data_IF_011290587119
#
_entry.id   IF_011290587119
#
_cell.length_a   1.000
_cell.length_b   1.000
_cell.length_c   1.000
_cell.angle_alpha   90.00
_cell.angle_beta   90.00
_cell.angle_gamma   90.00
#
_symmetry.space_group_name_H-M   'P 1'
#
loop_
_entity.id
_entity.type
_entity.pdbx_description
1 polymer ?
#
# COMPACT_ATOMS: atom_id res chain seq x y z
N UNK A 1 11.67 -2.52 -10.44
CA UNK A 1 11.30 -1.60 -9.26
C UNK A 1 12.75 -0.78 -8.59
N UNK A 2 12.61 0.47 -8.12
CA UNK A 2 13.76 0.53 -7.29
C UNK A 2 12.49 1.06 -6.15
N UNK A 3 13.72 0.50 -4.94
CA UNK A 3 12.72 1.34 -3.16
C UNK A 3 12.87 2.75 -3.03
N UNK A 4 12.15 3.07 -2.30
CA UNK A 4 12.65 4.22 -1.64
C UNK A 4 13.01 3.62 -0.63
N UNK A 5 14.43 4.13 0.01
CA UNK A 5 14.90 3.66 1.10
C UNK A 5 13.96 4.43 2.08
N UNK A 6 13.04 4.26 2.83
CA UNK A 6 12.86 4.67 4.13
C UNK A 6 12.76 3.43 4.97
N UNK A 7 14.06 2.66 5.94
CA UNK A 7 14.67 1.69 5.94
C UNK A 7 14.11 0.44 6.50
N UNK A 8 15.09 -0.86 6.59
CA UNK A 8 15.32 -1.44 7.66
C UNK A 8 15.67 -0.12 8.78
N UNK A 9 14.68 0.34 9.34
CA UNK A 9 15.63 1.65 10.57
C UNK A 9 16.39 0.71 11.76
N UNK A 10 17.01 -0.38 11.19
CA UNK A 10 18.08 -1.08 12.73
C UNK A 10 18.79 -0.10 12.88
N UNK A 11 18.46 0.11 14.71
CA UNK A 11 19.07 0.83 15.21
C UNK A 11 20.46 1.43 15.24
N UNK A 12 21.04 2.93 14.39
CA UNK A 12 22.07 3.59 13.76
C UNK A 12 22.18 4.63 12.47
N UNK A 13 21.49 5.44 12.35
CA UNK A 13 21.96 6.69 11.54
C UNK A 13 21.34 6.23 10.01
N UNK A 14 20.52 6.82 9.16
CA UNK A 14 20.12 6.80 8.07
C UNK A 14 19.15 5.41 7.49
N UNK A 15 17.93 5.50 6.54
CA UNK A 15 16.75 4.90 6.37
C UNK A 15 17.75 3.88 5.25
N UNK A 16 18.43 2.76 6.09
CA UNK A 16 18.89 1.34 5.63
C UNK A 16 17.78 0.64 4.91
N UNK A 17 17.09 0.64 3.37
CA UNK A 17 15.98 -0.32 3.06
C UNK A 17 17.24 -1.56 2.34
N UNK A 18 16.30 -2.47 1.70
CA UNK A 18 16.47 -3.70 0.63
C UNK A 18 15.81 -3.52 -0.41
N UNK A 19 16.22 -4.16 -1.65
CA UNK A 19 15.24 -4.28 -2.70
C UNK A 19 14.32 -5.87 -2.56
N UNK A 20 13.14 -5.07 -1.51
CA UNK A 20 12.01 -5.89 -1.61
C UNK A 20 11.33 -6.44 -2.99
N UNK A 21 11.82 -6.21 -4.12
CA UNK A 21 11.81 -6.14 -5.17
C UNK A 21 11.46 -7.74 -5.92
N UNK A 22 12.17 -8.64 -5.03
CA UNK A 22 12.19 -10.14 -5.13
C UNK A 22 10.84 -10.93 -4.85
N UNK A 23 10.43 -10.02 -3.55
CA UNK A 23 9.02 -10.41 -3.01
C UNK A 23 7.54 -11.25 -3.37
N UNK A 24 7.38 -10.23 -4.73
CA UNK A 24 6.37 -10.53 -5.39
C UNK A 24 5.07 -10.10 -4.88
N UNK A 25 4.94 -8.87 -3.88
CA UNK A 25 3.81 -8.26 -3.45
C UNK A 25 3.20 -7.40 -4.13
N UNK A 26 3.58 -6.95 -5.13
CA UNK A 26 2.33 -6.51 -6.40
C UNK A 26 1.83 -7.40 -7.32
N UNK A 27 2.18 -8.41 -7.55
CA UNK A 27 2.04 -9.65 -8.40
C UNK A 27 0.81 -10.24 -6.94
N UNK A 28 1.17 -10.59 -5.78
CA UNK A 28 -0.40 -10.68 -4.71
C UNK A 28 -1.12 -9.78 -4.76
N UNK A 29 -1.35 -8.46 -4.76
CA UNK A 29 -2.11 -7.79 -4.82
C UNK A 29 -2.93 -7.56 -6.32
N UNK A 30 -2.12 -8.16 -7.08
CA UNK A 30 -2.90 -7.66 -8.36
C UNK A 30 -3.70 -9.14 -8.34
N UNK A 31 -3.38 -10.44 -8.13
CA UNK A 31 -3.97 -11.33 -8.34
C UNK A 31 -4.96 -11.32 -7.19
N UNK A 32 -4.82 -10.74 -5.67
CA UNK A 32 -5.60 -11.01 -5.02
C UNK A 32 -7.10 -9.85 -5.49
N UNK A 33 -6.90 -8.83 -5.63
CA UNK A 33 -7.77 -7.97 -6.14
C UNK A 33 -8.33 -8.08 -7.58
N UNK A 34 -7.66 -8.95 -8.83
CA UNK A 34 -8.64 -9.55 -9.74
C UNK A 34 -9.33 -10.62 -9.10
N UNK A 35 -8.93 -11.67 -8.11
CA UNK A 35 -9.94 -12.56 -7.31
C UNK A 35 -11.31 -11.77 -7.00
N UNK A 36 -10.69 -10.68 -6.19
CA UNK A 36 -11.80 -10.30 -5.47
C UNK A 36 -13.00 -9.25 -6.07
N UNK A 37 -12.67 -8.81 -7.13
CA UNK A 37 -13.05 -7.59 -8.47
C UNK A 37 -13.62 -8.66 -9.11
N UNK A 38 -13.06 -9.66 -9.83
CA UNK A 38 -13.84 -10.47 -10.45
C UNK A 38 -15.20 -11.12 -10.33
N UNK A 39 -15.56 -11.37 -8.79
CA UNK A 39 -17.06 -11.33 -8.55
C UNK A 39 -18.13 -10.38 -9.66
N UNK A 40 -17.89 -9.44 -9.43
CA UNK A 40 -19.05 -8.38 -9.65
C UNK A 40 -18.04 -7.95 -10.66
N UNK A 41 -17.18 -8.21 -11.38
CA UNK A 41 -16.41 -7.19 -12.52
C UNK A 41 -15.43 -8.44 -13.57
N UNK A 42 -15.81 -8.05 -14.71
CA UNK A 42 -14.60 -8.22 -15.91
C UNK A 42 -14.18 -7.61 -15.44
N UNK A 43 -12.46 -8.25 -15.05
CA UNK A 43 -11.31 -7.60 -14.44
C UNK A 43 -10.70 -8.06 -15.43
N UNK A 44 -9.58 -7.19 -16.41
CA UNK A 44 -8.68 -7.09 -17.86
C UNK A 44 -7.48 -6.55 -17.10
N UNK A 45 -6.25 -7.58 -17.51
CA UNK A 45 -5.30 -6.61 -17.31
C UNK A 45 -4.62 -6.02 -18.08
N UNK A 46 -3.93 -4.67 -18.08
CA UNK A 46 -3.16 -4.11 -18.36
C UNK A 46 -2.10 -3.55 -18.67
N UNK A 47 -1.24 -3.10 -19.72
CA UNK A 47 -0.11 -2.80 -19.84
C UNK A 47 0.24 -1.77 -19.46
N UNK A 48 1.38 -0.84 -19.03
CA UNK A 48 1.55 -0.16 -18.26
C UNK A 48 3.18 0.33 -17.79
N UNK A 49 3.64 1.70 -18.16
CA UNK A 49 5.01 1.72 -17.35
C UNK A 49 5.29 1.81 -16.09
N UNK A 50 5.32 0.74 -15.44
CA UNK A 50 5.98 0.67 -13.90
C UNK A 50 6.83 1.66 -13.20
N UNK A 51 7.58 1.79 -14.14
CA UNK A 51 8.66 3.13 -14.03
C UNK A 51 7.63 4.40 -13.43
N UNK A 52 7.10 4.85 -14.52
CA UNK A 52 5.95 6.19 -14.30
C UNK A 52 5.63 6.27 -13.17
N UNK A 53 4.30 4.85 -12.93
CA UNK A 53 3.94 4.73 -11.72
C UNK A 53 4.22 5.22 -10.50
N UNK A 54 5.34 4.28 -10.23
CA UNK A 54 6.55 4.26 -8.97
C UNK A 54 6.91 5.99 -9.12
N UNK A 55 6.96 6.29 -9.98
CA UNK A 55 8.11 8.38 -9.80
C UNK A 55 7.30 9.04 -8.84
N UNK A 56 5.53 8.69 -8.56
CA UNK A 56 4.76 9.85 -7.94
C UNK A 56 5.03 9.07 -6.82
N UNK A 57 5.35 10.16 -5.83
CA UNK A 57 5.99 9.70 -4.32
C UNK A 57 4.69 10.68 -2.93
N UNK A 58 3.68 11.26 -3.80
CA UNK A 58 2.59 12.65 -3.37
C UNK A 58 1.09 11.73 -3.01
N UNK A 59 1.27 10.30 -2.60
CA UNK A 59 -0.10 9.45 -1.87
C UNK A 59 0.55 9.73 -0.59
N UNK A 60 0.42 10.88 -0.04
CA UNK A 60 0.40 11.44 1.44
C UNK A 60 -1.42 10.69 1.37
N UNK A 61 -1.67 10.02 3.37
CA UNK A 61 -2.93 10.03 3.17
C UNK A 61 -3.14 11.03 3.50
N UNK A 62 -4.48 11.54 2.72
CA UNK A 62 -4.93 13.26 3.45
C UNK A 62 -5.99 12.42 2.95
N UNK A 63 -7.68 12.74 3.67
CA UNK A 63 -8.87 12.77 3.74
C UNK A 63 -9.56 13.23 2.49
N UNK A 64 -8.70 14.42 2.07
CA UNK A 64 -9.31 15.66 1.22
C UNK A 64 -8.24 16.37 0.26
N UNK A 65 -7.71 14.82 -0.52
CA UNK A 65 -7.06 15.41 -1.79
C UNK A 65 -7.49 15.45 -2.97
N UNK A 66 -7.94 16.59 -3.40
CA UNK A 66 -8.80 16.98 -4.28
C UNK A 66 -8.95 16.03 -5.65
N UNK A 67 -10.00 15.08 -6.52
CA UNK A 67 -9.67 13.90 -7.27
C UNK A 67 -9.70 14.22 -8.50
N UNK A 68 -9.64 15.60 -8.90
CA UNK A 68 -10.03 16.58 -10.34
C UNK A 68 -8.12 16.17 -10.38
N UNK A 69 -7.46 16.46 -9.55
CA UNK A 69 -5.83 16.78 -9.91
C UNK A 69 -4.91 15.99 -9.21
N UNK A 70 -5.30 14.57 -9.23
CA UNK A 70 -4.15 13.75 -9.06
C UNK A 70 -3.63 13.17 -10.27
N UNK A 71 -2.39 13.13 -9.90
CA UNK A 71 -1.45 12.95 -11.03
C UNK A 71 -1.32 11.59 -11.81
N UNK A 72 -1.98 10.48 -10.58
CA UNK A 72 -2.36 9.32 -11.80
C UNK A 72 -3.21 9.02 -12.63
N UNK A 73 -4.16 10.11 -12.98
CA UNK A 73 -4.90 10.79 -13.71
C UNK A 73 -4.02 10.54 -15.35
N UNK A 74 -3.13 11.24 -15.59
CA UNK A 74 -2.92 11.63 -16.32
C UNK A 74 -1.60 10.50 -17.19
N UNK A 75 -1.04 9.78 -16.03
CA UNK A 75 -0.20 8.83 -16.37
C UNK A 75 -1.38 7.56 -17.21
N UNK A 76 -2.74 7.04 -16.56
CA UNK A 76 -3.75 6.45 -16.55
C UNK A 76 -4.31 6.45 -18.14
N UNK A 77 -4.03 7.93 -18.51
CA UNK A 77 -4.74 8.28 -19.82
C UNK A 77 -3.56 8.22 -20.80
N UNK A 78 -1.87 8.33 -20.54
CA UNK A 78 -0.71 8.16 -21.21
C UNK A 78 -0.32 6.50 -21.55
N UNK A 79 0.06 6.18 -20.24
CA UNK A 79 0.93 4.92 -20.47
C UNK A 79 -0.02 3.92 -20.38
N UNK A 80 -1.61 3.82 -19.72
CA UNK A 80 -2.17 2.12 -19.88
C UNK A 80 -2.89 2.14 -21.31
N UNK A 81 -2.61 0.38 -21.86
CA UNK A 81 -3.32 0.21 -22.50
C UNK A 81 -3.37 -1.06 -22.56
N UNK A 82 -4.88 -1.76 -22.89
CA UNK A 82 -5.67 -0.95 -24.00
C UNK A 82 -6.75 0.49 -23.02
N UNK A 83 -7.11 1.28 -23.94
CA UNK A 83 -7.26 2.27 -23.55
C UNK A 83 -9.29 1.87 -23.70
N UNK A 84 -10.43 2.76 -23.18
CA UNK A 84 -11.72 2.16 -23.21
C UNK A 84 -12.36 1.62 -22.45
N UNK A 85 -11.77 0.67 -21.45
CA UNK A 85 -12.58 0.28 -20.54
C UNK A 85 -12.99 1.24 -19.50
N UNK A 86 -14.24 0.27 -18.58
CA UNK A 86 -15.26 1.49 -17.73
C UNK A 86 -14.52 2.06 -16.68
N UNK A 87 -13.32 1.26 -16.09
CA UNK A 87 -12.85 2.26 -14.82
C UNK A 87 -11.09 1.49 -15.13
N UNK A 88 -10.76 1.95 -14.54
CA UNK A 88 -9.31 1.41 -13.96
C UNK A 88 -9.05 1.63 -12.23
N UNK A 89 -8.62 0.74 -11.98
CA UNK A 89 -8.03 0.77 -10.71
C UNK A 89 -6.89 0.72 -10.31
N UNK A 90 -5.81 1.68 -9.83
CA UNK A 90 -4.45 1.73 -9.44
C UNK A 90 -4.48 1.76 -7.56
N UNK A 91 -3.58 1.00 -7.77
CA UNK A 91 -3.08 0.50 -6.30
C UNK A 91 -1.31 0.65 -6.12
N UNK A 92 -1.16 2.18 -5.50
CA UNK A 92 0.17 2.50 -5.27
C UNK A 92 0.54 2.53 -3.45
N UNK A 93 1.89 2.54 -3.82
CA UNK A 93 2.54 2.89 -1.81
C UNK A 93 1.88 3.71 -1.35
N UNK A 94 1.24 3.95 -0.07
CA UNK A 94 1.22 5.63 0.56
C UNK A 94 1.84 5.99 1.69
N UNK A 95 1.68 7.10 1.93
CA UNK A 95 2.60 7.65 3.29
C UNK A 95 1.59 7.75 4.54
N UNK A 96 1.67 7.68 5.24
CA UNK A 96 1.42 7.99 6.81
C UNK A 96 2.15 8.54 7.92
N UNK A 97 1.60 9.69 8.80
CA UNK A 97 2.04 10.20 9.71
C UNK A 97 2.45 9.01 10.97
N UNK A 98 3.88 8.64 12.18
CA UNK A 98 3.35 7.73 13.08
C UNK A 98 2.95 8.98 13.95
N UNK A 99 2.82 8.04 15.31
CA UNK A 99 2.22 8.81 16.30
C UNK A 99 3.48 10.17 16.85
N UNK A 100 4.80 10.15 16.49
CA UNK A 100 5.84 10.87 16.96
C UNK A 100 5.99 11.89 15.14
N UNK A 101 5.21 12.08 14.74
CA UNK A 101 5.49 13.18 13.90
C UNK A 101 6.13 12.63 12.42
N UNK A 102 7.00 11.44 12.61
CA UNK A 102 7.51 10.74 11.51
C UNK A 102 6.82 10.26 10.22
N UNK A 103 7.50 10.44 9.03
CA UNK A 103 6.73 9.74 8.24
C UNK A 103 6.98 8.75 7.52
N UNK A 104 5.89 8.02 7.77
CA UNK A 104 6.47 6.06 7.02
C UNK A 104 5.62 5.65 6.12
N UNK A 105 6.26 5.18 4.87
CA UNK A 105 5.84 5.37 3.42
C UNK A 105 5.96 3.64 2.72
N UNK A 106 5.27 2.87 2.43
CA UNK A 106 4.63 1.62 1.98
C UNK A 106 5.16 0.51 3.01
N UNK A 107 5.31 -0.32 2.64
CA UNK A 107 5.82 -1.44 2.86
C UNK A 107 6.97 -1.17 3.97
N UNK A 108 7.03 -1.25 5.41
CA UNK A 108 8.47 -1.43 6.27
C UNK A 108 8.09 -1.62 7.68
N UNK A 109 9.13 -1.63 8.31
CA UNK A 109 8.70 -1.73 10.68
C UNK A 109 9.51 -0.14 10.69
N UNK A 110 8.30 -0.18 11.86
CA UNK A 110 8.64 1.17 12.58
C UNK A 110 8.89 0.74 14.17
N UNK A 111 9.97 0.58 14.61
CA UNK A 111 10.22 0.65 15.93
C UNK A 111 9.89 1.98 16.44
N UNK A 112 9.22 1.94 17.53
CA UNK A 112 9.55 3.19 18.58
C UNK A 112 10.36 2.58 19.83
N UNK A 113 10.28 3.70 20.75
CA UNK A 113 11.27 3.30 22.57
C UNK A 113 9.99 3.75 23.08
N UNK A 114 9.62 3.58 24.20
CA UNK A 114 9.44 4.35 25.41
C UNK A 114 10.35 4.12 26.79
N UNK A 115 9.58 4.69 27.61
CA UNK A 115 10.50 4.62 29.09
C UNK A 115 10.86 2.96 29.75
N UNK A 116 9.66 2.46 29.27
CA UNK A 116 9.58 1.18 29.79
C UNK A 116 9.93 -0.03 28.91
N UNK A 117 9.73 -0.14 27.64
CA UNK A 117 9.93 -0.99 26.57
C UNK A 117 10.15 -0.65 24.99
N UNK A 118 10.68 -1.53 24.47
CA UNK A 118 11.56 -1.25 23.25
C UNK A 118 9.98 -1.88 22.25
N UNK A 119 9.27 -1.21 20.99
CA UNK A 119 8.66 -2.12 20.39
C UNK A 119 8.83 -1.66 18.96
N UNK A 120 8.27 -2.92 18.60
CA UNK A 120 8.28 -3.53 16.73
C UNK A 120 7.03 -3.82 16.09
N UNK A 121 6.97 -3.01 15.12
CA UNK A 121 5.26 -2.72 14.06
C UNK A 121 5.55 -2.63 12.70
N UNK A 122 5.16 -3.67 12.24
CA UNK A 122 5.28 -3.66 10.85
C UNK A 122 4.12 -3.13 9.99
N UNK A 123 3.92 -2.49 9.21
CA UNK A 123 2.87 -1.54 8.31
C UNK A 123 3.25 -1.91 6.75
N UNK A 124 1.88 -2.01 6.21
CA UNK A 124 2.25 -2.48 4.80
C UNK A 124 0.83 -1.15 3.96
N UNK A 125 1.82 0.38 3.86
CA UNK A 125 0.72 1.99 3.65
C UNK A 125 0.27 1.25 2.23
N UNK A 126 -0.70 1.36 1.29
CA UNK A 126 -0.94 1.44 0.22
C UNK A 126 -2.64 2.15 -0.24
N UNK A 127 -2.69 2.98 -0.92
CA UNK A 127 -3.78 3.25 -1.59
C UNK A 127 -4.55 2.83 -2.87
N UNK A 128 -5.80 2.97 -2.66
CA UNK A 128 -6.28 2.19 -4.06
C UNK A 128 -6.95 3.58 -4.59
N UNK A 129 -7.08 3.69 -6.19
CA UNK A 129 -7.73 4.34 -6.85
C UNK A 129 -8.64 3.74 -7.86
N UNK A 130 -9.94 4.66 -7.74
CA UNK A 130 -10.71 4.01 -9.42
C UNK A 130 -10.68 5.27 -9.81
N UNK A 131 -10.19 4.84 -11.18
CA UNK A 131 -10.32 6.32 -12.31
C UNK A 131 -11.13 5.81 -13.69
N UNK A 132 -12.13 6.85 -13.74
CA UNK A 132 -13.63 6.53 -14.75
C UNK A 132 -12.85 6.39 -16.24
N UNK A 133 -13.16 5.25 -17.17
CA UNK A 133 -12.04 5.26 -18.09
C UNK A 133 -12.46 5.92 -18.97
N UNK A 134 -13.62 7.16 -19.09
CA UNK A 134 -13.94 7.75 -20.03
C UNK A 134 -13.27 9.48 -20.12
N UNK A 135 -13.47 9.44 -18.69
CA UNK A 135 -13.14 10.98 -18.01
C UNK A 135 -11.40 11.36 -17.64
N UNK A 136 -10.98 10.08 -17.51
CA UNK A 136 -9.58 9.74 -16.56
C UNK A 136 -10.03 10.43 -14.97
N UNK A 137 -10.96 11.18 -14.67
CA UNK A 137 -11.19 11.43 -13.54
C UNK A 137 -11.10 10.44 -12.40
N UNK A 138 -10.44 10.51 -11.17
CA UNK A 138 -10.39 9.53 -10.13
C UNK A 138 -12.25 9.50 -9.54
N UNK A 139 -12.79 8.63 -9.37
CA UNK A 139 -13.98 8.37 -8.87
C UNK A 139 -14.26 8.46 -7.33
N UNK A 140 -12.98 7.40 -6.89
CA UNK A 140 -12.88 7.30 -5.38
C UNK A 140 -11.54 6.71 -5.26
N UNK A 141 -11.29 7.60 -3.82
CA UNK A 141 -9.77 7.34 -3.56
C UNK A 141 -9.69 6.76 -2.00
N UNK A 142 -8.76 6.01 -1.57
CA UNK A 142 -8.82 5.12 -0.26
C UNK A 142 -7.46 4.60 0.07
N UNK A 143 -6.96 4.93 1.29
CA UNK A 143 -6.05 4.38 1.80
C UNK A 143 -6.47 3.02 2.39
N UNK A 144 -5.61 2.10 2.45
CA UNK A 144 -5.66 0.71 2.82
C UNK A 144 -6.05 0.49 4.42
N UNK A 145 -7.20 0.04 4.64
CA UNK A 145 -8.10 -0.25 6.28
C UNK A 145 -6.91 -0.71 6.50
N UNK A 146 -6.95 0.36 7.95
CA UNK A 146 -6.00 -0.18 9.28
C UNK A 146 -6.71 -1.40 9.56
N UNK A 147 -5.71 -2.67 10.11
CA UNK A 147 -6.28 -3.65 10.68
C UNK A 147 -6.09 -3.53 11.96
N UNK A 148 -6.67 -4.39 13.01
CA UNK A 148 -6.40 -4.46 14.20
C UNK A 148 -5.86 -3.25 15.13
N UNK A 149 -6.19 -2.34 15.32
CA UNK A 149 -6.10 -0.72 15.39
C UNK A 149 -5.96 -0.70 17.23
N UNK A 150 -5.73 -2.09 17.90
CA UNK A 150 -5.19 -2.61 19.05
C UNK A 150 -4.21 -1.59 19.70
N UNK A 151 -3.05 -1.48 18.85
CA UNK A 151 -1.84 -0.57 19.41
C UNK A 151 -1.63 0.70 19.70
N UNK A 152 -0.93 0.95 21.31
CA UNK A 152 -1.10 2.64 21.75
C UNK A 152 -0.47 3.42 20.51
N UNK A 153 -0.21 3.31 19.34
CA UNK A 153 -0.15 3.96 18.15
C UNK A 153 -0.78 3.85 16.97
N UNK A 154 -1.59 4.69 16.76
CA UNK A 154 -2.26 4.87 15.44
C UNK A 154 -1.63 5.06 13.99
N UNK A 155 -1.90 4.12 13.30
CA UNK A 155 -1.76 4.81 11.73
C UNK A 155 -2.50 4.50 11.45
N UNK A 156 -2.63 5.33 9.81
CA UNK A 156 -3.87 5.42 8.84
C UNK A 156 -3.80 4.40 7.70
N UNK A 157 -3.06 3.35 7.98
CA UNK A 157 -3.43 2.08 7.64
C UNK A 157 -2.93 0.54 8.27
N UNK A 158 -2.76 -0.66 7.57
CA UNK A 158 -2.77 -1.65 8.13
C UNK A 158 -1.25 -2.22 8.56
N UNK A 159 -1.09 -2.60 10.13
CA UNK A 159 -0.21 -2.73 10.38
C UNK A 159 -0.55 -3.80 11.51
N UNK A 160 0.57 -4.25 12.24
CA UNK A 160 0.76 -5.32 13.52
C UNK A 160 1.90 -5.15 14.48
N UNK A 161 1.64 -6.20 15.62
CA UNK A 161 2.95 -5.89 16.42
C UNK A 161 3.88 -7.01 15.58
N UNK A 162 5.38 -6.95 16.19
CA UNK A 162 6.36 -7.82 16.04
C UNK A 162 6.79 -8.34 16.74
N UNK A 163 6.30 -9.97 16.61
CA UNK A 163 6.45 -10.98 17.34
C UNK A 163 8.12 -11.66 17.19
N UNK A 164 8.85 -10.81 18.03
CA UNK A 164 10.35 -11.56 18.44
C UNK A 164 11.28 -10.98 17.54
N UNK A 165 12.77 -11.24 17.88
CA UNK A 165 14.06 -10.36 17.31
C UNK A 165 14.08 -10.42 15.52
N UNK A 166 13.89 -9.43 14.79
CA UNK A 166 14.09 -9.77 13.35
C UNK A 166 15.75 -10.01 13.13
N UNK A 167 16.52 -10.79 13.82
CA UNK A 167 17.72 -10.62 13.32
C UNK A 167 18.05 -11.94 13.49
N UNK A 168 18.65 -12.00 12.05
CA UNK A 168 18.73 -13.76 11.52
C UNK A 168 18.58 -14.39 9.80
N UNK A 169 19.18 -14.76 9.20
CA UNK A 169 18.74 -15.21 7.46
C UNK A 169 17.57 -15.34 7.03
N UNK A 170 16.36 -15.91 8.29
CA UNK A 170 15.32 -16.46 8.15
C UNK A 170 14.07 -15.03 8.28
N UNK A 171 14.64 -14.59 8.93
CA UNK A 171 13.80 -12.60 8.98
C UNK A 171 12.95 -12.22 8.03
N UNK A 172 13.91 -11.96 6.74
CA UNK A 172 13.13 -11.53 5.71
C UNK A 172 11.96 -12.75 5.10
N UNK A 173 12.17 -13.53 5.44
CA UNK A 173 10.87 -14.64 4.61
C UNK A 173 9.81 -14.61 6.16
N UNK A 174 9.68 -14.44 7.01
CA UNK A 174 8.84 -13.79 8.13
C UNK A 174 8.09 -12.79 7.98
N UNK A 175 9.25 -11.38 7.67
CA UNK A 175 8.88 -10.59 7.59
C UNK A 175 8.09 -10.15 6.04
N UNK A 176 8.36 -11.22 5.11
CA UNK A 176 7.76 -10.63 3.40
C UNK A 176 6.20 -11.42 4.36
N UNK A 177 6.32 -12.90 4.96
CA UNK A 177 5.13 -13.72 4.76
C UNK A 177 4.14 -12.80 5.83
N UNK A 178 4.87 -11.70 6.96
CA UNK A 178 3.99 -10.76 7.60
C UNK A 178 3.19 -9.94 7.00
N UNK A 179 4.02 -9.07 5.76
CA UNK A 179 3.71 -7.83 5.19
C UNK A 179 2.59 -8.35 4.15
N UNK A 180 2.76 -10.13 3.44
CA UNK A 180 1.50 -10.34 2.74
C UNK A 180 0.11 -11.06 3.34
N UNK A 181 0.40 -11.63 4.66
CA UNK A 181 -1.03 -11.16 5.53
C UNK A 181 -1.65 -10.36 5.71
N UNK A 182 -0.93 -8.80 6.40
CA UNK A 182 -1.57 -7.44 6.42
C UNK A 182 -2.11 -7.36 5.15
N UNK A 183 -1.42 -7.52 3.83
CA UNK A 183 -2.05 -7.01 2.74
C UNK A 183 -3.24 -7.95 2.53
N UNK A 184 -3.13 -9.02 2.38
CA UNK A 184 -4.17 -10.18 1.93
C UNK A 184 -5.50 -9.81 3.02
N UNK A 185 -5.08 -9.63 4.40
CA UNK A 185 -6.46 -8.78 5.26
C UNK A 185 -6.75 -7.72 4.86
N UNK A 186 -6.43 -6.89 4.57
CA UNK A 186 -6.63 -5.16 4.47
C UNK A 186 -7.54 -5.37 3.08
N UNK A 187 -6.71 -5.45 2.12
CA UNK A 187 -7.39 -5.29 1.09
C UNK A 187 -8.71 -5.62 0.56
N UNK A 188 -9.42 -7.06 1.00
CA UNK A 188 -11.01 -7.08 1.06
C UNK A 188 -11.51 -5.99 1.30
N UNK A 189 -11.24 -5.73 2.96
CA UNK A 189 -12.04 -4.30 3.74
C UNK A 189 -11.82 -3.53 2.94
N UNK A 190 -10.70 -2.30 2.31
CA UNK A 190 -10.52 -1.63 1.41
C UNK A 190 -11.02 -1.19 0.33
N UNK A 191 -11.35 -2.57 -0.36
CA UNK A 191 -12.24 -2.88 -1.27
C UNK A 191 -14.06 -2.70 -1.19
N UNK A 192 -14.24 -3.55 0.09
CA UNK A 192 -15.68 -3.42 0.60
C UNK A 192 -15.90 -2.17 0.91
N UNK A 193 -15.14 -1.48 1.50
CA UNK A 193 -15.68 0.34 1.80
C UNK A 193 -15.57 1.01 0.92
N UNK A 194 -14.54 0.71 -0.51
CA UNK A 194 -15.12 1.47 -1.70
C UNK A 194 -16.38 0.89 -2.34
N UNK A 195 -17.01 0.14 -2.01
CA UNK A 195 -18.45 -0.76 -2.65
C UNK A 195 -18.38 -1.70 -4.13
N UNK A 196 -16.73 -2.16 -3.98
CA UNK A 196 -16.26 -2.71 -4.63
C UNK A 196 -16.06 -3.86 -5.06
N UNK A 197 -16.63 -4.60 -3.65
CA UNK A 197 -16.87 -5.86 -3.77
C UNK A 197 -18.29 -5.87 -2.92
N UNK A 198 -19.15 -7.16 -2.87
CA UNK A 198 -20.76 -6.84 -2.32
C UNK A 198 -20.09 -7.31 -0.98
N UNK A 199 -20.69 -6.80 0.28
CA UNK A 199 -20.44 -7.56 1.71
C UNK A 199 -21.34 -8.74 1.93
N UNK A 200 -20.72 -9.76 2.49
CA UNK A 200 -21.36 -10.87 2.70
C UNK A 200 -22.62 -10.83 3.90
#
# INVERSE_FOLDING_TARGET
MSLSQAGLTKLGSTGQSASISAWGLDELIVQQATRLLGARYRVQAVNYTRAAFAAIRDSAVTPVNLLRSDPFKELVRTDVTPQGLDAYIVITRARSKLGNGRNIEGVGIAEYRTLLADYGLIHALYEVRVIDGKTFDVIEKRAAAPLDNTGTLRIAGPSGPIDGTIDGPASSERLRAAIADLITRSLPVTLDDMHLIGGQ
#
